data_IF_436535172094
#
_entry.id   IF_436535172094
#
_cell.length_a   1.000
_cell.length_b   1.000
_cell.length_c   1.000
_cell.angle_alpha   90.00
_cell.angle_beta   90.00
_cell.angle_gamma   90.00
#
_symmetry.space_group_name_H-M   'P 1'
#
loop_
_entity.id
_entity.type
_entity.pdbx_description
1 polymer ?
#
# COMPACT_ATOMS: atom_id res chain seq x y z
N UNK A 1 6.19 3.04 -10.13
CA UNK A 1 7.22 3.54 -10.09
C UNK A 1 7.88 2.71 -8.51
N UNK A 2 8.88 1.62 -8.46
CA UNK A 2 9.47 1.42 -7.77
C UNK A 2 10.81 1.62 -6.91
N UNK A 3 9.79 2.96 -6.02
CA UNK A 3 10.66 3.62 -4.83
C UNK A 3 11.26 3.01 -3.77
N UNK A 4 11.85 1.39 -3.96
CA UNK A 4 11.82 0.85 -2.69
C UNK A 4 10.95 0.48 -1.69
N UNK A 5 9.51 0.56 -1.73
CA UNK A 5 8.36 0.33 -0.80
C UNK A 5 8.41 -0.81 -0.05
N UNK A 6 9.01 -1.93 -0.80
CA UNK A 6 9.02 -3.33 -0.09
C UNK A 6 9.87 -3.22 0.77
N UNK A 7 11.08 -2.76 0.70
CA UNK A 7 12.35 -2.20 1.17
C UNK A 7 11.97 -1.59 2.65
N UNK A 8 11.53 -0.33 2.43
CA UNK A 8 11.19 0.41 3.22
C UNK A 8 10.01 -0.51 4.51
N UNK A 9 8.89 -1.07 3.67
CA UNK A 9 7.86 -1.77 4.96
C UNK A 9 9.07 -3.24 5.39
N UNK A 10 9.55 -3.46 5.27
CA UNK A 10 10.61 -4.58 5.36
C UNK A 10 11.43 -3.92 6.55
N UNK A 11 12.05 -2.93 6.24
CA UNK A 11 13.26 -2.72 7.29
C UNK A 11 12.26 -2.01 8.45
N UNK A 12 11.01 -1.32 8.36
CA UNK A 12 9.92 -1.20 9.29
C UNK A 12 9.85 -2.14 10.65
N UNK A 13 9.42 -2.92 9.77
CA UNK A 13 8.90 -4.52 10.15
C UNK A 13 10.29 -5.10 10.91
N UNK A 14 11.19 -5.02 10.44
CA UNK A 14 12.73 -5.89 11.22
C UNK A 14 13.15 -4.82 12.39
N UNK A 15 12.66 -3.34 12.22
CA UNK A 15 12.87 -2.75 13.55
C UNK A 15 11.71 -2.90 14.78
N UNK A 16 10.84 -3.27 14.42
CA UNK A 16 9.95 -3.47 15.80
C UNK A 16 9.30 -4.45 15.92
N UNK A 17 9.79 -5.96 14.98
CA UNK A 17 9.13 -7.40 15.08
C UNK A 17 8.97 -7.36 16.48
N UNK A 18 9.76 -7.47 17.33
CA UNK A 18 9.96 -8.20 18.28
C UNK A 18 8.80 -7.14 19.70
N UNK A 19 8.19 -5.94 19.13
CA UNK A 19 7.15 -5.08 19.87
C UNK A 19 5.84 -5.38 19.28
N UNK A 20 5.84 -5.37 18.22
CA UNK A 20 5.03 -4.69 17.26
C UNK A 20 4.01 -5.86 16.28
N UNK A 21 2.97 -6.36 16.52
CA UNK A 21 2.23 -7.13 15.27
C UNK A 21 2.22 -6.32 14.27
N UNK A 22 2.51 -6.71 13.03
CA UNK A 22 1.87 -5.49 12.08
C UNK A 22 1.30 -6.33 10.93
N UNK A 23 0.94 -5.33 10.29
CA UNK A 23 -0.11 -6.13 9.17
C UNK A 23 -0.39 -5.13 8.17
N UNK A 24 0.19 -5.55 6.96
CA UNK A 24 0.43 -4.64 6.16
C UNK A 24 -0.33 -4.97 5.17
N UNK A 25 -1.34 -4.13 4.47
CA UNK A 25 -2.65 -4.28 3.61
C UNK A 25 -2.60 -3.24 2.30
N UNK A 26 -2.76 -4.21 1.00
CA UNK A 26 -2.63 -3.81 0.06
C UNK A 26 -4.11 -4.27 -0.99
N UNK A 27 -4.15 -3.91 -2.03
CA UNK A 27 -5.42 -3.73 -2.77
C UNK A 27 -5.23 -4.25 -4.18
N UNK A 28 -4.29 -4.72 -4.49
CA UNK A 28 -3.29 -5.17 -5.77
C UNK A 28 -3.11 -6.95 -5.48
N UNK A 29 -4.09 -7.31 -6.36
CA UNK A 29 -3.89 -9.00 -6.05
C UNK A 29 -2.09 -9.47 -6.90
N UNK A 30 -2.07 -8.84 -7.96
CA UNK A 30 -0.54 -8.77 -8.43
C UNK A 30 0.61 -8.12 -8.03
N UNK A 31 0.63 -7.20 -7.06
CA UNK A 31 1.38 -7.12 -6.47
C UNK A 31 2.46 -8.11 -5.06
N UNK A 32 0.84 -8.57 -4.44
CA UNK A 32 0.96 -8.96 -3.43
C UNK A 32 1.46 -10.62 -3.57
N UNK A 33 0.97 -11.05 -5.50
CA UNK A 33 2.17 -12.91 -5.56
C UNK A 33 3.54 -11.85 -5.42
N UNK A 34 3.38 -10.91 -5.86
CA UNK A 34 5.37 -10.20 -6.50
C UNK A 34 5.54 -10.28 -5.26
N UNK A 35 4.87 -9.53 -4.58
CA UNK A 35 5.92 -9.36 -3.05
C UNK A 35 5.92 -10.54 -1.85
N UNK A 36 5.06 -11.51 -2.05
CA UNK A 36 5.55 -12.72 -1.52
C UNK A 36 6.88 -13.41 -1.53
N UNK A 37 7.55 -12.86 -3.05
CA UNK A 37 9.25 -13.30 -3.14
C UNK A 37 9.60 -12.20 -2.60
N UNK A 38 9.89 -11.00 -3.01
CA UNK A 38 10.44 -9.91 -2.38
C UNK A 38 10.55 -9.89 -0.90
N UNK A 39 9.05 -10.29 -0.02
CA UNK A 39 9.74 -10.30 1.03
C UNK A 39 10.12 -11.49 1.70
N UNK A 40 9.97 -12.45 1.37
CA UNK A 40 11.11 -13.84 1.43
C UNK A 40 12.55 -13.59 1.45
N UNK A 41 12.93 -12.97 0.65
CA UNK A 41 14.26 -11.94 -0.01
C UNK A 41 14.63 -11.58 1.25
N UNK A 42 13.96 -10.08 1.71
CA UNK A 42 14.21 -9.11 2.54
C UNK A 42 14.43 -9.50 3.66
N UNK A 43 13.42 -10.83 4.21
CA UNK A 43 13.02 -11.21 5.30
C UNK A 43 13.38 -12.75 6.22
N UNK A 44 14.76 -13.23 5.23
CA UNK A 44 14.96 -14.55 5.47
C UNK A 44 14.34 -14.84 6.95
N UNK A 45 13.63 -16.00 6.70
CA UNK A 45 13.32 -17.06 8.36
C UNK A 45 12.16 -16.40 8.73
N UNK A 46 11.73 -15.09 8.45
CA UNK A 46 10.26 -14.66 9.17
C UNK A 46 8.99 -15.28 8.78
N UNK A 47 8.33 -16.11 9.89
CA UNK A 47 7.09 -16.25 8.89
C UNK A 47 6.01 -15.51 8.73
N UNK A 48 5.60 -15.36 7.67
CA UNK A 48 4.87 -14.26 7.07
C UNK A 48 3.60 -15.06 6.37
N UNK A 49 2.06 -14.83 7.22
CA UNK A 49 1.26 -15.35 6.78
C UNK A 49 0.19 -13.92 6.07
N UNK A 50 -0.05 -14.87 4.40
CA UNK A 50 -0.88 -13.78 3.76
C UNK A 50 -2.52 -13.88 3.44
N UNK A 51 -2.99 -13.40 3.95
CA UNK A 51 -4.42 -13.33 3.56
C UNK A 51 -5.40 -12.89 2.10
N UNK A 52 -5.56 -14.13 1.90
CA UNK A 52 -6.17 -14.04 0.48
C UNK A 52 -7.58 -14.88 0.19
N UNK A 53 -8.79 -14.47 1.26
CA UNK A 53 -9.69 -15.40 1.59
C UNK A 53 -9.84 -15.59 3.06
N UNK A 54 -10.11 -16.12 3.68
CA UNK A 54 -9.92 -16.96 4.91
C UNK A 54 -8.83 -17.46 5.32
N UNK A 55 -7.99 -17.21 6.60
CA UNK A 55 -6.82 -17.69 7.00
C UNK A 55 -6.84 -17.40 8.07
N UNK A 56 -6.77 -18.29 9.35
CA UNK A 56 -6.80 -18.50 10.39
C UNK A 56 -5.02 -18.30 11.02
N UNK A 57 -4.58 -17.84 12.10
CA UNK A 57 -3.97 -17.69 12.97
C UNK A 57 -2.59 -16.80 12.14
N UNK A 58 -2.80 -15.82 12.04
CA UNK A 58 -1.78 -14.70 11.80
C UNK A 58 -0.59 -14.44 12.46
N UNK A 59 0.62 -14.40 11.61
CA UNK A 59 1.91 -14.93 12.41
C UNK A 59 2.00 -13.26 12.61
N UNK A 60 3.36 -12.81 13.04
CA UNK A 60 3.67 -11.48 13.76
C UNK A 60 3.82 -10.32 12.50
N UNK A 61 4.36 -10.96 11.23
CA UNK A 61 3.90 -9.95 10.22
C UNK A 61 2.57 -10.84 9.26
N UNK A 62 1.69 -9.93 8.65
CA UNK A 62 0.56 -10.76 8.19
C UNK A 62 0.53 -9.56 6.99
N UNK A 63 0.45 -9.80 5.73
CA UNK A 63 -0.03 -9.45 4.40
C UNK A 63 -1.53 -9.49 3.89
N UNK A 64 -2.14 -8.84 3.73
CA UNK A 64 -3.83 -9.24 3.67
C UNK A 64 -4.02 -8.01 2.22
N UNK A 65 -5.12 -8.53 1.65
CA UNK A 65 -5.77 -7.96 0.70
C UNK A 65 -7.08 -6.79 1.22
N UNK A 66 -7.05 -5.74 1.18
CA UNK A 66 -8.10 -5.24 1.69
C UNK A 66 -9.66 -5.58 1.44
N UNK A 67 -9.47 -6.36 0.35
CA UNK A 67 -10.90 -6.79 -0.14
C UNK A 67 -11.50 -8.24 0.79
N UNK A 68 -10.26 -9.17 0.78
CA UNK A 68 -10.84 -10.10 2.05
C UNK A 68 -10.73 -10.01 3.07
N UNK A 69 -9.93 -8.92 3.84
CA UNK A 69 -9.90 -8.64 5.13
C UNK A 69 -11.53 -7.75 5.04
N UNK A 70 -12.02 -6.74 4.56
CA UNK A 70 -13.49 -6.24 4.69
C UNK A 70 -14.12 -6.80 4.62
N UNK A 71 -14.21 -7.73 3.66
CA UNK A 71 -15.14 -8.67 3.63
C UNK A 71 -15.37 -9.79 4.46
N UNK A 72 -14.57 -10.40 5.26
CA UNK A 72 -14.70 -11.19 6.41
C UNK A 72 -14.18 -10.98 7.48
N UNK A 73 -14.80 -9.63 7.60
CA UNK A 73 -13.98 -8.59 9.06
C UNK A 73 -14.75 -9.32 10.75
N UNK A 74 -15.80 -10.12 10.71
CA UNK A 74 -16.02 -10.59 11.66
C UNK A 74 -15.70 -12.06 12.13
N UNK A 75 -15.08 -12.77 11.03
CA UNK A 75 -14.04 -13.79 11.17
C UNK A 75 -12.65 -13.13 11.80
N UNK A 76 -12.11 -12.21 11.59
CA UNK A 76 -10.81 -11.53 11.87
C UNK A 76 -11.03 -10.57 13.03
N UNK A 77 -12.69 -10.72 13.88
CA UNK A 77 -12.04 -9.49 14.86
C UNK A 77 -11.17 -9.61 15.84
N UNK A 78 -10.83 -10.99 16.30
CA UNK A 78 -9.90 -11.06 17.48
C UNK A 78 -8.21 -10.79 16.57
N UNK A 79 -8.06 -11.41 15.70
CA UNK A 79 -6.44 -10.50 14.72
C UNK A 79 -6.47 -9.12 14.65
N UNK A 80 -7.93 -8.57 14.54
CA UNK A 80 -7.21 -7.16 14.02
C UNK A 80 -7.22 -6.60 15.06
N UNK A 81 -7.79 -6.63 16.26
CA UNK A 81 -7.67 -6.44 17.73
C UNK A 81 -6.15 -6.64 18.29
N UNK A 82 -6.01 -7.60 17.51
CA UNK A 82 -4.11 -7.81 18.20
C UNK A 82 -3.36 -6.74 17.46
N UNK A 83 -3.86 -6.89 16.56
CA UNK A 83 -2.82 -5.39 15.32
C UNK A 83 -2.15 -4.22 16.30
N UNK A 84 -0.63 -3.66 16.43
CA UNK A 84 -0.43 -2.91 17.25
C UNK A 84 0.77 -1.93 16.28
N UNK A 85 0.98 -2.17 14.42
CA UNK A 85 0.98 -1.61 13.55
C UNK A 85 0.60 -2.37 12.28
N UNK A 86 0.16 -0.60 11.46
CA UNK A 86 -0.30 -1.74 10.02
C UNK A 86 0.56 -0.11 9.38
N UNK A 87 0.96 -0.83 8.27
CA UNK A 87 1.42 -0.36 6.91
C UNK A 87 0.36 -0.18 5.68
N UNK A 88 -0.34 0.28 4.68
CA UNK A 88 -0.78 0.39 3.89
C UNK A 88 0.16 0.87 2.76
N UNK A 89 0.17 -0.11 2.06
CA UNK A 89 0.88 0.47 0.12
C UNK A 89 -0.61 1.14 -0.45
N UNK A 90 -0.19 2.08 -1.49
CA UNK A 90 -1.03 2.80 -2.20
C UNK A 90 -1.82 3.59 -1.22
N UNK A 91 -1.44 4.22 0.21
CA UNK A 91 -1.88 4.63 0.85
C UNK A 91 -3.20 5.94 0.16
N UNK A 92 -3.09 6.65 -0.62
CA UNK A 92 -3.79 7.14 -1.52
C UNK A 92 -5.28 6.65 -1.55
N UNK A 93 -5.51 5.80 -1.89
CA UNK A 93 -6.78 4.61 -1.75
C UNK A 93 -7.33 4.72 -0.49
N UNK A 94 -6.93 4.78 0.96
CA UNK A 94 -7.25 4.48 2.31
C UNK A 94 -8.25 5.43 2.27
N UNK A 95 -8.58 6.21 1.35
CA UNK A 95 -10.29 7.10 1.40
C UNK A 95 -11.17 6.10 1.19
N UNK A 96 -11.31 4.93 0.75
CA UNK A 96 -11.99 4.12 0.42
C UNK A 96 -13.10 3.49 1.43
N UNK A 97 -14.22 3.52 1.06
CA UNK A 97 -15.03 2.55 1.91
C UNK A 97 -14.08 1.06 2.87
N UNK A 98 -14.13 0.55 1.57
CA UNK A 98 -12.95 -1.30 2.68
C UNK A 98 -11.69 -1.09 2.92
N UNK A 99 -10.76 0.43 3.07
CA UNK A 99 -9.97 0.84 3.94
C UNK A 99 -10.37 1.21 4.83
N UNK A 100 -11.59 2.33 4.84
CA UNK A 100 -12.39 2.54 6.08
C UNK A 100 -12.74 1.85 7.15
N UNK A 101 -13.64 0.76 6.68
CA UNK A 101 -14.32 -0.25 7.72
C UNK A 101 -13.10 -1.30 7.88
N UNK A 102 -11.65 -1.56 7.53
CA UNK A 102 -11.05 -2.23 7.95
C UNK A 102 -10.16 -1.23 9.01
N UNK A 103 -9.64 -0.14 8.86
CA UNK A 103 -8.85 0.86 9.65
C UNK A 103 -9.81 1.38 11.13
N UNK A 104 -10.88 1.15 11.17
CA UNK A 104 -11.87 1.74 11.90
C UNK A 104 -11.93 0.65 12.72
N UNK A 105 -11.36 -1.12 12.55
CA UNK A 105 -11.54 -2.50 13.23
C UNK A 105 -11.00 -2.05 13.70
N UNK A 106 -9.18 -1.61 13.33
CA UNK A 106 -7.59 -1.56 14.30
C UNK A 106 -7.67 -0.91 15.42
N UNK A 107 -8.26 -1.09 16.56
CA UNK A 107 -8.87 -0.18 17.60
C UNK A 107 -7.19 0.03 18.79
N UNK A 108 -6.41 -1.34 18.46
CA UNK A 108 -5.43 -1.20 19.42
C UNK A 108 -4.08 -0.94 18.36
N UNK A 109 -4.35 -0.57 16.92
CA UNK A 109 -3.18 -0.11 16.67
C UNK A 109 -2.63 1.40 17.12
N UNK A 110 -1.34 1.32 17.36
CA UNK A 110 -0.57 2.27 18.15
C UNK A 110 0.38 3.07 16.87
N UNK A 111 0.65 2.42 15.75
CA UNK A 111 1.43 3.43 14.84
C UNK A 111 0.68 2.54 13.27
N UNK A 112 0.11 3.63 12.50
CA UNK A 112 -0.25 3.66 11.23
C UNK A 112 0.37 4.63 10.13
N UNK A 113 1.08 3.67 9.23
CA UNK A 113 1.97 4.24 8.34
C UNK A 113 1.55 3.71 6.62
N UNK A 114 1.02 4.78 6.10
CA UNK A 114 0.77 5.07 4.65
C UNK A 114 2.06 5.32 3.79
N UNK A 115 2.40 4.30 2.52
CA UNK A 115 2.79 4.92 1.58
C UNK A 115 2.18 4.67 0.20
N UNK A 116 2.60 5.50 -0.28
CA UNK A 116 2.10 5.87 -1.76
C UNK A 116 3.03 6.99 -2.63
N UNK A 117 2.83 6.81 -4.14
CA UNK A 117 3.52 7.29 -4.86
C UNK A 117 2.85 8.79 -5.07
N UNK A 118 1.39 9.24 -4.39
CA UNK A 118 0.59 9.65 -5.49
C UNK A 118 0.11 10.51 -4.23
N UNK A 119 0.58 11.00 -2.85
CA UNK A 119 -0.33 11.61 -1.86
C UNK A 119 -0.48 12.68 -2.01
N UNK A 120 -1.92 12.82 -1.67
CA UNK A 120 -2.47 14.65 -2.00
C UNK A 120 -2.62 15.36 -3.57
N UNK A 121 -2.40 14.38 -4.23
CA UNK A 121 -2.35 15.20 -5.59
C UNK A 121 -3.56 16.57 -6.17
N UNK A 122 -4.50 16.67 -5.63
CA UNK A 122 -5.42 17.06 -5.83
C UNK A 122 -6.00 18.20 -5.07
N UNK A 123 -5.78 19.54 -5.15
CA UNK A 123 -6.83 20.73 -4.44
C UNK A 123 -8.05 21.25 -4.54
N UNK A 124 -8.72 19.94 -5.70
CA UNK A 124 -9.93 20.11 -6.02
C UNK A 124 -11.03 19.74 -4.69
N UNK A 125 -12.22 20.78 -5.05
CA UNK A 125 -12.82 20.30 -3.65
C UNK A 125 -13.61 19.03 -3.16
N UNK A 126 -13.57 18.24 -4.38
CA UNK A 126 -14.09 16.88 -4.12
C UNK A 126 -13.01 15.77 -3.73
N UNK A 127 -11.69 16.15 -3.66
CA UNK A 127 -10.66 15.27 -3.10
C UNK A 127 -10.05 16.06 -1.69
N UNK A 128 -10.97 16.78 -0.95
CA UNK A 128 -10.94 17.77 0.44
C UNK A 128 -11.14 16.74 1.23
N UNK A 129 -12.31 15.94 1.20
CA UNK A 129 -12.77 14.74 2.27
C UNK A 129 -11.94 13.25 2.04
N UNK A 130 -11.28 12.80 0.67
CA UNK A 130 -10.62 12.22 0.90
C UNK A 130 -8.94 12.65 1.61
N UNK A 131 -8.91 14.01 1.57
CA UNK A 131 -7.46 14.33 1.99
C UNK A 131 -7.68 14.53 3.05
N UNK A 132 -9.05 15.19 4.01
CA UNK A 132 -9.03 14.63 5.24
C UNK A 132 -8.80 13.62 6.12
N UNK A 133 -9.57 12.47 5.24
CA UNK A 133 -9.36 11.20 6.21
C UNK A 133 -8.21 10.59 5.76
N UNK A 134 -7.45 10.98 5.24
CA UNK A 134 -5.89 10.13 5.05
C UNK A 134 -5.12 11.14 5.99
N UNK A 135 -5.40 12.38 6.11
CA UNK A 135 -4.96 12.56 7.50
C UNK A 135 -5.43 12.72 8.79
N UNK A 136 -6.64 11.82 8.98
CA UNK A 136 -7.16 11.39 9.97
C UNK A 136 -6.55 10.25 10.47
N UNK A 137 -6.31 9.53 9.18
CA UNK A 137 -5.82 7.83 9.23
C UNK A 137 -4.45 7.60 9.85
N UNK A 138 -3.54 8.96 8.75
CA UNK A 138 -2.46 8.83 8.99
C UNK A 138 -1.32 9.83 9.38
N UNK A 139 -2.09 10.60 9.79
CA UNK A 139 -1.22 11.72 10.09
C UNK A 139 -0.85 13.17 8.90
N UNK A 140 0.56 13.40 9.30
CA UNK A 140 0.65 14.44 8.51
C UNK A 140 2.03 13.64 7.74
N UNK A 141 2.26 14.16 6.47
CA UNK A 141 3.55 13.11 5.62
C UNK A 141 4.78 13.67 5.91
N UNK A 142 6.06 12.56 6.53
CA UNK A 142 6.91 12.50 7.72
C UNK A 142 7.91 11.81 6.38
N UNK A 143 7.98 11.91 5.26
CA UNK A 143 8.78 11.92 4.26
C UNK A 143 8.35 12.35 3.13
N UNK A 144 9.36 12.61 2.15
CA UNK A 144 9.28 12.50 0.91
C UNK A 144 10.43 12.71 -0.24
N UNK A 145 10.39 11.19 -1.12
CA UNK A 145 11.30 11.49 -2.04
C UNK A 145 10.79 11.47 -3.04
N UNK A 146 11.01 12.84 -3.66
CA UNK A 146 10.64 12.93 -5.34
C UNK A 146 11.55 12.25 -6.17
N UNK A 147 11.24 11.93 -7.26
CA UNK A 147 11.57 11.38 -8.70
C UNK A 147 12.88 12.57 -8.84
N UNK A 148 12.54 13.51 -9.04
CA UNK A 148 14.11 14.56 -9.25
C UNK A 148 15.20 13.93 -8.24
N UNK A 149 14.98 13.43 -7.06
CA UNK A 149 16.07 12.77 -6.27
C UNK A 149 16.82 11.86 -6.25
N UNK A 150 15.40 10.82 -6.74
CA UNK A 150 15.84 9.43 -7.48
C UNK A 150 16.55 8.99 -8.70
N UNK A 151 16.35 10.51 -9.20
CA UNK A 151 17.19 10.13 -10.55
C UNK A 151 18.88 10.70 -10.32
N UNK A 152 18.61 11.61 -9.66
CA UNK A 152 20.00 13.02 -8.81
C UNK A 152 20.42 11.09 -8.30
N UNK A 153 20.37 10.65 -7.74
CA UNK A 153 21.08 9.68 -6.66
C UNK A 153 21.21 8.33 -7.33
N UNK A 154 21.22 8.20 -8.59
CA UNK A 154 21.02 6.92 -9.39
C UNK A 154 20.13 5.77 -9.24
N UNK A 155 18.89 6.40 -8.27
CA UNK A 155 18.13 5.02 -8.02
C UNK A 155 16.33 5.10 -8.96
N UNK A 156 16.92 5.91 -10.26
CA UNK A 156 15.77 5.75 -11.30
C UNK A 156 16.17 6.62 -12.46
N UNK A 157 15.60 5.60 -13.50
CA UNK A 157 16.41 6.17 -15.04
C UNK A 157 15.74 7.83 -15.37
N UNK A 158 16.35 8.43 -16.09
CA UNK A 158 15.22 9.77 -16.65
C UNK A 158 14.60 9.27 -17.83
N UNK A 159 13.51 9.51 -17.31
CA UNK A 159 12.00 9.37 -18.58
C UNK A 159 12.28 10.31 -19.15
N UNK A 160 12.43 10.02 -20.83
CA UNK A 160 12.34 10.83 -21.84
C UNK A 160 11.12 10.67 -23.02
N UNK A 161 9.97 11.57 -22.66
CA UNK A 161 9.12 11.37 -23.71
C UNK A 161 9.18 12.18 -24.96
N UNK A 162 9.01 11.50 -26.08
CA UNK A 162 9.06 11.91 -27.65
C UNK A 162 8.05 11.74 -27.67
N UNK A 163 7.18 13.20 -28.04
CA UNK A 163 6.04 13.50 -28.43
C UNK A 163 6.27 13.46 -30.14
N UNK A 164 5.27 11.97 -31.21
CA UNK A 164 5.22 12.10 -32.57
C UNK A 164 4.02 12.45 -32.82
N UNK A 165 4.50 13.83 -33.82
CA UNK A 165 2.69 14.45 -34.57
C UNK A 165 2.43 13.04 -35.02
N UNK A 166 1.03 12.69 -34.88
CA UNK A 166 0.41 11.47 -35.10
C UNK A 166 -0.62 12.03 -36.14
N UNK A 167 -1.53 11.83 -36.95
CA UNK A 167 -2.68 11.80 -37.94
C UNK A 167 -3.37 12.22 -36.81
N UNK A 168 -4.58 12.85 -36.74
CA UNK A 168 -5.48 12.75 -36.19
C UNK A 168 -6.34 11.45 -36.40
N UNK A 169 -6.59 10.43 -35.38
CA UNK A 169 -7.11 9.50 -35.28
C UNK A 169 -8.73 9.24 -34.89
N UNK A 170 -9.53 8.60 -35.85
CA UNK A 170 -10.91 8.73 -35.78
C UNK A 170 -11.65 7.70 -35.89
N UNK A 171 -10.81 6.40 -35.38
CA UNK A 171 -11.29 4.84 -35.28
C UNK A 171 -11.34 4.74 -33.77
N UNK A 172 -11.91 3.42 -33.38
CA UNK A 172 -12.62 2.71 -32.52
C UNK A 172 -11.19 2.26 -31.73
N UNK A 173 -10.16 2.39 -30.95
CA UNK A 173 -9.16 2.35 -30.50
C UNK A 173 -9.02 0.80 -29.96
N UNK A 174 -10.21 0.23 -29.56
CA UNK A 174 -10.66 -1.14 -29.95
C UNK A 174 -10.19 -2.66 -30.60
N UNK A 175 -10.13 -2.03 -32.07
CA UNK A 175 -10.43 -2.79 -33.33
C UNK A 175 -8.80 -2.38 -33.95
N UNK A 176 -8.27 -1.60 -33.44
CA UNK A 176 -6.92 -1.91 -33.92
C UNK A 176 -5.45 -1.84 -33.23
N UNK A 177 -5.76 -2.52 -32.20
CA UNK A 177 -4.55 -3.12 -31.24
C UNK A 177 -4.37 -4.57 -31.54
N UNK A 178 -4.69 -5.09 -32.60
CA UNK A 178 -4.33 -6.37 -32.75
C UNK A 178 -2.83 -6.35 -33.37
#
# INVERSE_FOLDING_TARGET
VNAGKTLIMSSLYLSYKKQLKTLLITNDSDWLNQAREEFKQYLPGEDITFVQGKVLNWSNFTIGMVQSISRNMRFYQKELSQIDMVLIDEADQGGSKQYQNVITRLFNTRVRIGLSGTIYMSKLAKDRVKNMNLRCFFGNVLAEFKLKDSIRKGYSTKTIVKMVPGKPWYGNWESDCI
#
